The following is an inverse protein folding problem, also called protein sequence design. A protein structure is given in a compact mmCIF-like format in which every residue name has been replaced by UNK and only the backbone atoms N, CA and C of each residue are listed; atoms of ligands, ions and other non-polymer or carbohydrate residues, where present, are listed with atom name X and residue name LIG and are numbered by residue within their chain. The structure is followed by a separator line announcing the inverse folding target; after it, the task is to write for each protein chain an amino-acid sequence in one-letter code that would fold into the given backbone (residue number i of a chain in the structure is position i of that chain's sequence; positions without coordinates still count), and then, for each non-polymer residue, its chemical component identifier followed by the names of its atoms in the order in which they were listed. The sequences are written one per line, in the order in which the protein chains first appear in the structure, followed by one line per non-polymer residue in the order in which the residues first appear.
data_IF_161814224898
#
_entry.id   IF_161814224898
#
_cell.length_a   1.000
_cell.length_b   1.000
_cell.length_c   1.000
_cell.angle_alpha   90.00
_cell.angle_beta   90.00
_cell.angle_gamma   90.00
#
_symmetry.space_group_name_H-M   'P 1'
#
loop_
_entity.id
_entity.type
_entity.pdbx_description
1 polymer ?
#
# COMPACT_ATOMS: atom_id res chain seq x y z
N UNK A 1 -0.72 -0.59 12.28
CA UNK A 1 -1.90 -0.14 12.02
C UNK A 1 -2.73 -1.03 11.04
N UNK A 2 -1.97 -1.00 9.38
CA UNK A 2 -2.52 -1.89 8.68
C UNK A 2 -3.07 -2.84 8.58
N UNK A 3 -2.24 -3.95 9.34
CA UNK A 3 -2.53 -4.89 10.32
C UNK A 3 -3.97 -5.56 11.10
N UNK A 4 -4.23 -4.09 11.75
CA UNK A 4 -4.90 -4.47 12.11
C UNK A 4 -6.34 -3.96 11.79
N UNK A 5 -6.31 -2.81 10.80
CA UNK A 5 -7.55 -2.60 9.74
C UNK A 5 -7.79 -4.36 9.04
N UNK A 6 -6.98 -4.84 8.32
CA UNK A 6 -7.15 -6.29 8.11
C UNK A 6 -7.73 -7.20 8.96
N UNK A 7 -7.26 -7.26 10.22
CA UNK A 7 -7.95 -8.10 11.05
C UNK A 7 -9.23 -7.90 11.45
N UNK A 8 -9.68 -6.54 11.69
CA UNK A 8 -10.78 -5.98 12.13
C UNK A 8 -11.70 -5.94 11.21
N UNK A 9 -11.28 -5.77 9.76
CA UNK A 9 -12.60 -5.82 8.63
C UNK A 9 -12.91 -7.01 7.95
N UNK A 10 -11.74 -8.16 8.20
CA UNK A 10 -11.81 -9.80 7.53
C UNK A 10 -12.75 -9.88 6.25
N UNK A 11 -12.59 -9.07 5.58
CA UNK A 11 -12.83 -9.12 4.35
C UNK A 11 -11.00 -9.22 3.41
N UNK A 12 -11.32 -9.20 1.64
CA UNK A 12 -10.41 -9.51 0.68
C UNK A 12 -9.90 -8.38 0.60
N UNK A 13 -8.36 -8.23 1.56
CA UNK A 13 -7.58 -6.66 1.09
C UNK A 13 -6.69 -6.93 -0.03
N UNK A 14 -6.64 -5.88 -0.82
CA UNK A 14 -5.50 -5.65 -1.94
C UNK A 14 -4.60 -3.96 -1.46
N UNK A 15 -3.32 -4.48 -1.44
CA UNK A 15 -2.60 -3.41 -1.10
C UNK A 15 -1.50 -2.77 -2.18
N UNK A 16 -1.85 -1.50 -2.38
CA UNK A 16 -1.19 -1.02 -3.23
C UNK A 16 0.19 -0.56 -3.07
N UNK A 17 1.19 -0.84 -4.29
CA UNK A 17 2.46 -0.82 -3.71
C UNK A 17 3.26 0.47 -5.10
N UNK A 18 3.95 1.10 -4.98
CA UNK A 18 4.45 1.95 -6.17
C UNK A 18 6.42 1.37 -6.29
N UNK A 19 6.38 0.48 -5.30
CA UNK A 19 7.95 0.28 -5.29
C UNK A 19 7.91 -1.30 -4.96
N UNK A 20 8.93 -1.90 -5.66
CA UNK A 20 8.98 -3.72 -5.40
C UNK A 20 9.87 -3.92 -4.26
N UNK A 21 10.36 -2.47 -4.20
CA UNK A 21 11.33 -2.71 -2.53
C UNK A 21 10.90 -2.90 -1.69
N UNK A 22 9.59 -2.84 -1.19
CA UNK A 22 8.59 -2.84 -0.23
C UNK A 22 7.71 -3.98 -0.20
N UNK A 23 7.48 -4.69 -1.38
CA UNK A 23 6.96 -5.84 -1.23
C UNK A 23 6.87 -6.82 -0.47
N UNK A 24 8.53 -7.33 -0.38
CA UNK A 24 8.85 -8.43 0.67
C UNK A 24 8.50 -7.87 2.63
N UNK A 25 8.86 -6.62 2.52
CA UNK A 25 8.58 -5.90 3.77
C UNK A 25 7.24 -6.05 4.10
N UNK A 26 6.37 -6.14 3.14
CA UNK A 26 5.15 -6.20 3.11
C UNK A 26 4.66 -7.54 3.70
N UNK A 27 4.75 -8.52 3.41
CA UNK A 27 5.24 -9.57 3.48
C UNK A 27 5.34 -10.48 4.86
N UNK A 28 6.29 -9.73 5.47
CA UNK A 28 7.03 -9.99 6.09
C UNK A 28 6.44 -9.73 7.86
N UNK A 29 6.04 -8.25 7.36
CA UNK A 29 5.23 -7.55 8.55
C UNK A 29 3.95 -7.87 8.42
N UNK A 30 3.12 -8.71 7.21
CA UNK A 30 1.51 -9.27 7.50
C UNK A 30 1.68 -10.27 8.29
N UNK A 31 2.80 -11.21 8.01
CA UNK A 31 3.12 -12.79 8.65
C UNK A 31 3.92 -12.41 10.17
N UNK A 32 4.22 -11.04 10.36
CA UNK A 32 4.19 -10.95 11.58
C UNK A 32 3.66 -10.98 12.43
N UNK A 33 2.40 -10.04 12.24
CA UNK A 33 1.54 -9.62 12.87
C UNK A 33 -0.09 -10.04 12.54
N UNK A 34 -0.15 -10.86 11.47
CA UNK A 34 -1.91 -11.79 11.07
C UNK A 34 -1.60 -13.07 11.52
N UNK A 35 -2.81 -13.58 11.96
CA UNK A 35 -2.68 -15.10 12.19
C UNK A 35 -4.27 -15.25 11.60
N UNK A 36 -3.57 -15.62 10.05
CA UNK A 36 -4.52 -16.08 8.67
C UNK A 36 -5.00 -17.49 8.71
N UNK A 37 -6.08 -17.94 9.31
CA UNK A 37 -6.65 -18.78 9.59
C UNK A 37 -7.62 -19.65 8.33
N UNK A 38 -7.43 -18.72 7.30
CA UNK A 38 -8.10 -19.22 5.51
C UNK A 38 -7.43 -20.50 5.04
N UNK A 39 -8.03 -21.38 4.43
CA UNK A 39 -7.61 -22.57 3.56
C UNK A 39 -7.23 -21.67 2.52
N UNK A 40 -5.48 -22.75 2.53
CA UNK A 40 -5.03 -22.17 1.25
C UNK A 40 -5.34 -22.53 -0.24
N UNK A 41 -6.08 -21.13 -1.15
CA UNK A 41 -6.58 -20.83 -2.47
C UNK A 41 -5.72 -22.08 -3.52
N UNK A 42 -6.55 -23.13 -4.28
CA UNK A 42 -6.23 -23.63 -4.93
C UNK A 42 -6.51 -22.77 -6.52
N UNK A 43 -5.41 -23.37 -7.35
CA UNK A 43 -4.90 -22.85 -8.49
C UNK A 43 -4.70 -23.67 -9.47
N UNK A 44 -5.17 -23.78 -10.48
CA UNK A 44 -5.21 -24.47 -11.50
C UNK A 44 -3.55 -23.73 -12.80
N UNK A 45 -2.70 -24.73 -12.89
CA UNK A 45 -1.68 -24.92 -13.47
C UNK A 45 -2.16 -24.60 -15.09
N UNK A 46 -0.86 -24.16 -16.05
CA UNK A 46 -1.15 -24.35 -17.14
C UNK A 46 -1.46 -25.47 -18.06
N UNK A 47 -0.71 -26.33 -17.43
CA UNK A 47 -1.17 -27.93 -17.63
C UNK A 47 -2.18 -28.62 -16.96
N UNK A 48 -3.20 -27.88 -16.41
CA UNK A 48 -4.86 -28.46 -16.06
C UNK A 48 -4.40 -28.91 -14.95
N UNK A 49 -3.56 -29.14 -13.72
CA UNK A 49 -3.68 -29.46 -12.52
C UNK A 49 -3.64 -28.73 -11.75
N UNK A 50 -4.70 -29.07 -10.34
CA UNK A 50 -4.58 -28.48 -9.69
C UNK A 50 -3.19 -28.38 -8.17
N UNK A 51 -3.25 -27.02 -8.03
CA UNK A 51 -2.47 -27.43 -7.07
C UNK A 51 -2.67 -26.22 -6.03
N UNK A 52 -2.19 -26.75 -4.95
CA UNK A 52 -2.88 -25.23 -3.55
C UNK A 52 -1.78 -24.06 -3.28
N UNK A 53 -1.70 -23.16 -3.38
CA UNK A 53 -0.90 -22.16 -3.06
C UNK A 53 -0.32 -22.52 -1.21
N UNK A 54 0.93 -21.59 -1.39
CA UNK A 54 1.57 -21.83 -0.39
C UNK A 54 1.51 -20.63 0.82
N UNK A 55 0.92 -19.47 0.54
CA UNK A 55 0.52 -18.90 1.19
C UNK A 55 -0.94 -17.95 0.89
N UNK A 56 -1.66 -17.55 1.91
CA UNK A 56 -2.70 -16.74 2.21
C UNK A 56 -2.32 -15.23 1.34
N UNK A 57 -0.96 -15.08 1.35
CA UNK A 57 -0.72 -13.97 0.91
C UNK A 57 -0.17 -14.04 -0.72
N UNK A 58 -0.61 -13.27 -1.46
CA UNK A 58 -0.78 -13.04 -2.69
C UNK A 58 0.71 -12.44 -3.38
N UNK A 59 1.21 -12.04 -4.47
CA UNK A 59 2.04 -11.47 -4.73
C UNK A 59 1.49 -10.50 -6.96
N UNK A 60 1.29 -9.71 -7.09
CA UNK A 60 1.44 -8.99 -8.03
C UNK A 60 2.15 -8.42 -8.52
N UNK A 61 2.85 -8.44 -9.73
CA UNK A 61 4.55 -7.83 -10.11
C UNK A 61 4.89 -8.17 -11.48
N UNK A 62 4.68 -7.36 -12.55
CA UNK A 62 5.06 -7.18 -13.81
C UNK A 62 4.46 -8.37 -14.17
N UNK A 63 5.09 -9.82 -14.53
CA UNK A 63 4.40 -10.90 -15.11
C UNK A 63 3.97 -11.34 -14.33
N UNK A 64 4.38 -11.64 -13.05
CA UNK A 64 4.68 -12.59 -11.98
C UNK A 64 2.97 -12.43 -11.14
N UNK A 65 2.16 -13.15 -11.46
CA UNK A 65 1.09 -13.11 -10.43
C UNK A 65 0.38 -14.21 -9.94
N UNK A 66 0.58 -14.40 -8.81
CA UNK A 66 0.43 -15.47 -7.34
C UNK A 66 -0.92 -15.06 -6.57
N UNK A 67 -1.65 -14.13 -6.84
CA UNK A 67 -3.07 -13.91 -6.27
C UNK A 67 -3.82 -14.60 -5.93
N UNK A 68 -4.18 -14.59 -4.61
CA UNK A 68 -4.90 -15.41 -3.73
C UNK A 68 -6.56 -15.04 -3.83
N UNK A 69 -7.14 -13.75 -4.08
CA UNK A 69 -8.03 -13.22 -3.23
C UNK A 69 -7.92 -12.70 -1.67
N UNK A 70 -7.46 -13.20 -0.73
CA UNK A 70 -7.35 -13.64 0.65
C UNK A 70 -6.97 -12.01 0.70
N UNK A 71 -5.25 -11.85 0.67
CA UNK A 71 -4.33 -10.69 0.72
C UNK A 71 -3.44 -10.62 -0.35
N UNK A 72 -3.79 -9.59 -1.17
CA UNK A 72 -2.87 -9.58 -2.56
C UNK A 72 -2.41 -8.52 -2.14
N UNK A 73 -0.53 -8.58 -2.47
CA UNK A 73 0.37 -6.91 -2.76
C UNK A 73 0.48 -7.02 -3.93
N UNK A 74 0.25 -5.53 -4.67
CA UNK A 74 0.26 -5.71 -5.68
C UNK A 74 1.17 -4.31 -6.44
N UNK A 75 2.15 -4.69 -7.33
CA UNK A 75 2.39 -2.97 -7.79
C UNK A 75 1.34 -2.48 -8.79
N UNK A 76 1.30 -1.13 -8.34
CA UNK A 76 0.21 -0.13 -9.52
C UNK A 76 0.20 -0.19 -10.92
N UNK A 77 1.35 -0.39 -11.25
CA UNK A 77 1.71 -0.62 -12.59
C UNK A 77 1.32 -1.95 -13.14
N UNK A 78 1.32 -2.90 -12.30
CA UNK A 78 1.11 -4.31 -12.84
C UNK A 78 -0.47 -4.69 -13.00
N UNK A 79 -1.12 -4.28 -12.06
CA UNK A 79 -3.36 -3.99 -12.30
C UNK A 79 -3.76 -3.34 -13.35
N UNK A 80 -3.07 -2.11 -14.03
CA UNK A 80 -3.12 -2.07 -15.30
C UNK A 80 -1.99 -2.06 -16.92
N UNK A 81 -2.83 -2.97 -17.42
CA UNK A 81 -1.95 -2.64 -18.41
C UNK A 81 -2.81 -2.56 -20.22
N UNK A 82 -2.28 -1.87 -20.71
CA UNK A 82 -3.24 -1.01 -22.22
C UNK A 82 -4.24 -0.81 -21.68
N UNK A 83 -4.67 -0.44 -20.58
CA UNK A 83 -6.38 0.37 -20.70
C UNK A 83 -7.20 -0.97 -19.78
N UNK A 84 -6.42 -2.12 -19.47
CA UNK A 84 -6.86 -3.70 -19.15
C UNK A 84 -6.44 -3.78 -17.32
N UNK A 85 -7.55 -3.64 -17.05
CA UNK A 85 -7.25 -4.01 -15.32
C UNK A 85 -7.61 -5.45 -15.18
N UNK A 86 -7.08 -6.21 -14.18
CA UNK A 86 -6.33 -6.79 -13.15
C UNK A 86 -8.07 -7.69 -13.13
N UNK A 87 -8.25 -9.02 -13.36
CA UNK A 87 -9.73 -9.33 -13.52
C UNK A 87 -10.13 -9.09 -11.73
N UNK A 88 -8.92 -9.58 -11.23
CA UNK A 88 -9.68 -9.65 -9.82
C UNK A 88 -9.73 -8.41 -9.06
N UNK A 89 -9.24 -6.89 -9.68
CA UNK A 89 -9.74 -5.73 -9.03
C UNK A 89 -10.76 -5.21 -8.22
N UNK A 90 -11.82 -6.06 -8.55
CA UNK A 90 -13.36 -5.79 -8.24
C UNK A 90 -13.80 -6.48 -7.28
N UNK A 91 -12.99 -7.73 -6.52
CA UNK A 91 -13.23 -8.65 -5.74
C UNK A 91 -12.32 -7.98 -4.01
N UNK A 92 -12.06 -7.19 -4.21
CA UNK A 92 -11.85 -6.58 -3.06
C UNK A 92 -12.47 -5.73 -2.19
N UNK A 93 -12.43 -6.02 -0.73
CA UNK A 93 -13.47 -5.23 0.00
C UNK A 93 -13.05 -4.36 0.63
N UNK A 94 -11.08 -4.34 1.05
CA UNK A 94 -10.60 -3.43 1.25
C UNK A 94 -9.49 -3.17 0.21
N UNK A 95 -9.05 -1.84 0.01
CA UNK A 95 -7.90 -1.35 -0.56
C UNK A 95 -6.83 -0.35 0.74
N UNK A 96 -5.56 -0.90 0.52
CA UNK A 96 -4.85 0.01 1.20
C UNK A 96 -3.75 0.26 0.62
N UNK A 97 -3.41 1.81 0.26
CA UNK A 97 -2.71 2.16 -0.77
C UNK A 97 -1.39 2.46 0.36
N UNK A 98 -0.12 2.36 -0.10
CA UNK A 98 1.02 2.85 0.63
C UNK A 98 1.90 3.70 -0.50
N UNK A 99 2.34 4.56 0.47
CA UNK A 99 2.92 6.07 0.13
C UNK A 99 1.59 6.59 -0.44
N UNK A 100 0.58 6.84 -0.26
CA UNK A 100 -0.66 8.05 -0.33
C UNK A 100 -0.64 8.91 -1.47
N UNK A 101 0.72 9.56 -1.05
CA UNK A 101 0.74 10.94 -1.43
C UNK A 101 0.90 11.04 -2.72
N UNK A 102 1.31 9.92 -3.64
CA UNK A 102 1.06 9.65 -5.03
C UNK A 102 -0.03 9.13 -6.18
N UNK A 103 -1.06 9.15 -5.34
CA UNK A 103 -2.42 8.64 -5.46
C UNK A 103 -3.11 9.83 -6.67
N UNK A 104 -2.63 10.87 -6.77
CA UNK A 104 -2.96 11.44 -7.71
C UNK A 104 -2.20 11.25 -9.36
N UNK A 105 -1.80 10.23 -9.47
CA UNK A 105 -0.93 9.95 -11.09
C UNK A 105 -2.40 9.14 -11.54
N UNK A 106 -2.38 9.21 -12.84
CA UNK A 106 -3.51 8.91 -13.59
C UNK A 106 -3.75 7.85 -13.61
N UNK A 107 -2.26 6.56 -13.71
CA UNK A 107 -3.14 5.00 -13.20
C UNK A 107 -3.06 4.88 -11.88
N UNK A 108 -3.01 5.37 -10.45
CA UNK A 108 -3.82 4.92 -9.43
C UNK A 108 -4.92 5.73 -9.25
N UNK A 109 -5.11 6.90 -9.89
CA UNK A 109 -6.45 7.25 -10.27
C UNK A 109 -8.04 6.34 -11.06
N UNK A 110 -7.05 5.77 -12.11
CA UNK A 110 -7.98 4.94 -12.74
C UNK A 110 -7.92 3.66 -11.97
N UNK A 111 -7.09 3.36 -11.18
CA UNK A 111 -7.42 1.74 -10.61
C UNK A 111 -8.00 2.04 -9.32
N UNK A 112 -7.75 3.37 -8.74
CA UNK A 112 -8.69 3.88 -7.34
C UNK A 112 -10.35 3.78 -7.45
N UNK A 113 -10.56 3.96 -9.17
CA UNK A 113 -11.87 4.46 -9.37
C UNK A 113 -12.34 3.04 -10.21
N UNK A 114 -11.90 2.73 -10.49
CA UNK A 114 -12.41 1.01 -10.91
C UNK A 114 -12.50 0.12 -9.64
N UNK A 115 -11.74 -0.17 -8.59
CA UNK A 115 -11.68 -0.95 -7.40
C UNK A 115 -13.11 -0.85 -6.38
N UNK A 116 -14.30 -1.41 -7.04
CA UNK A 116 -15.76 -1.53 -5.64
C UNK A 116 -15.18 -2.00 -4.25
N UNK A 117 -13.75 -1.55 -3.94
CA UNK A 117 -14.30 -1.66 -2.55
C UNK A 117 -14.93 -1.15 -1.27
N UNK A 118 -15.04 -1.89 -0.59
CA UNK A 118 -16.05 -0.83 0.65
C UNK A 118 -15.15 0.33 1.19
N UNK A 119 -13.99 -0.51 1.65
CA UNK A 119 -12.96 0.28 2.64
C UNK A 119 -11.34 0.52 1.83
N UNK A 120 -11.52 1.54 1.44
CA UNK A 120 -10.27 2.24 0.70
C UNK A 120 -9.33 3.14 1.75
N UNK A 121 -8.06 3.17 2.34
CA UNK A 121 -7.46 3.26 2.79
C UNK A 121 -6.36 4.08 2.27
N UNK A 122 -5.17 5.35 2.57
CA UNK A 122 -3.89 5.39 2.64
C UNK A 122 -3.09 5.69 3.50
N UNK A 123 -1.74 5.32 3.24
CA UNK A 123 -1.12 5.42 4.46
C UNK A 123 0.06 6.02 3.51
N UNK A 124 0.74 6.88 4.20
CA UNK A 124 1.96 7.83 4.07
C UNK A 124 2.72 8.75 5.51
N UNK A 125 4.24 8.70 4.91
CA UNK A 125 5.19 9.57 5.65
C UNK A 125 4.77 10.79 5.98
N UNK A 126 4.54 11.50 4.29
CA UNK A 126 4.58 12.84 4.09
C UNK A 126 3.14 13.31 2.84
N UNK A 127 2.31 13.77 3.59
CA UNK A 127 0.51 14.01 3.70
C UNK A 127 0.96 14.94 2.93
N UNK A 128 1.54 15.73 2.93
CA UNK A 128 1.93 16.93 2.19
C UNK A 128 2.09 17.41 0.88
N UNK A 129 2.07 17.51 -0.29
CA UNK A 129 2.79 17.55 -1.32
C UNK A 129 2.96 19.31 -1.74
N UNK A 130 4.17 19.76 -3.00
CA UNK A 130 4.74 20.91 -2.64
C UNK A 130 3.48 21.51 -3.95
N UNK A 131 3.02 20.03 -5.20
CA UNK A 131 2.11 20.54 -5.85
C UNK A 131 0.72 20.96 -5.93
N UNK A 132 0.70 21.06 -4.08
CA UNK A 132 -1.26 20.98 -3.96
C UNK A 132 -1.96 20.04 -4.81
N UNK A 133 -1.70 18.85 -4.91
CA UNK A 133 -2.37 17.44 -5.69
C UNK A 133 -2.84 16.77 -4.65
N UNK A 134 -2.46 17.09 -3.61
CA UNK A 134 -3.24 16.17 -2.28
C UNK A 134 -4.50 16.29 -2.03
N UNK A 135 -5.56 17.27 -2.52
CA UNK A 135 -6.94 17.01 -2.77
C UNK A 135 -7.10 16.37 -3.80
N UNK A 136 -6.19 15.41 -4.32
CA UNK A 136 -6.74 14.73 -4.90
C UNK A 136 -6.70 13.35 -4.62
N UNK A 137 -6.00 12.73 -3.43
CA UNK A 137 -5.59 12.37 -2.95
C UNK A 137 -6.97 11.89 -2.03
N UNK A 138 -7.33 12.99 -1.54
CA UNK A 138 -8.69 13.31 -0.35
C UNK A 138 -9.66 12.82 -1.17
N UNK A 139 -9.92 13.30 -2.38
CA UNK A 139 -10.98 12.56 -2.91
C UNK A 139 -11.17 11.25 -3.52
N UNK A 140 -10.09 10.78 -3.38
CA UNK A 140 -10.35 8.90 -3.74
C UNK A 140 -10.25 7.96 -2.51
N UNK A 141 -9.47 9.19 -1.52
CA UNK A 141 -8.94 7.63 -0.33
C UNK A 141 -9.89 8.34 1.25
N UNK A 142 -10.54 10.09 1.15
CA UNK A 142 -10.79 10.61 1.99
C UNK A 142 -9.69 11.43 2.92
N UNK A 143 -10.26 12.20 3.69
CA UNK A 143 -9.69 12.60 4.76
C UNK A 143 -8.67 11.76 5.90
N UNK A 144 -7.58 13.14 6.30
CA UNK A 144 -6.74 12.30 7.19
C UNK A 144 -7.67 11.95 8.60
N UNK A 145 -7.15 10.63 8.87
CA UNK A 145 -8.24 9.69 9.68
C UNK A 145 -7.54 10.19 11.42
N UNK A 146 -5.95 9.66 11.03
CA UNK A 146 -5.48 9.59 12.08
C UNK A 146 -3.67 10.57 11.80
N UNK A 147 -3.37 11.17 12.44
CA UNK A 147 -1.90 11.51 12.41
C UNK A 147 -1.20 11.13 13.57
N UNK A 148 0.04 10.79 12.89
CA UNK A 148 1.46 10.16 14.59
C UNK A 148 2.37 10.79 14.30
N UNK A 149 2.74 11.74 14.90
CA UNK A 149 3.73 12.85 14.54
C UNK A 149 5.38 12.11 15.15
N UNK A 150 6.41 12.18 14.81
CA UNK A 150 7.85 12.40 15.37
C UNK A 150 7.81 13.11 17.20
N UNK A 151 6.64 14.15 17.27
CA UNK A 151 6.73 14.77 18.61
C UNK A 151 6.12 13.73 19.55
N UNK A 152 5.07 12.95 18.72
CA UNK A 152 4.14 12.27 19.34
C UNK A 152 4.84 11.01 20.00
N UNK A 153 5.78 10.10 18.80
CA UNK A 153 6.16 9.10 19.27
C UNK A 153 7.20 9.07 20.39
N UNK A 154 7.90 10.85 20.04
CA UNK A 154 9.44 11.31 21.78
C UNK A 154 8.03 11.19 22.87
N UNK A 155 7.33 11.93 22.81
CA UNK A 155 6.12 11.89 24.16
C UNK A 155 6.36 10.50 24.78
N UNK A 156 5.72 9.58 23.77
CA UNK A 156 5.49 7.71 24.27
C UNK A 156 6.79 7.42 24.37
N UNK A 157 7.41 7.54 23.89
CA UNK A 157 9.48 7.03 24.64
C UNK A 157 10.04 8.02 25.15
N UNK A 158 9.64 9.10 25.91
CA UNK A 158 10.04 9.79 26.98
C UNK A 158 11.26 10.20 26.16
N UNK A 159 11.92 9.95 25.02
CA UNK A 159 12.97 11.18 24.46
C UNK A 159 12.51 12.66 24.01
N UNK A 160 13.93 13.25 24.69
CA UNK A 160 13.97 14.41 24.05
C UNK A 160 14.57 14.68 23.45
N UNK A 161 13.79 15.41 22.33
CA UNK A 161 14.95 16.21 20.85
C UNK A 161 15.76 17.64 21.15
N UNK A 162 17.14 17.20 21.26
CA UNK A 162 18.05 18.15 20.96
C UNK A 162 18.70 18.56 19.22
N UNK A 163 17.57 19.39 19.11
CA UNK A 163 18.83 20.19 18.00
C UNK A 163 19.95 21.02 17.86
N UNK A 164 20.65 20.36 17.51
CA UNK A 164 22.29 21.14 17.37
C UNK A 164 22.03 21.27 15.44
N UNK A 165 22.06 23.24 15.27
CA UNK A 165 22.27 23.81 13.91
C UNK A 165 23.72 24.07 13.77
N UNK A 166 23.93 22.99 12.57
CA UNK A 166 25.59 23.79 12.05
C UNK A 166 25.51 24.06 11.12
N UNK A 167 25.54 25.28 10.87
CA UNK A 167 25.95 26.48 9.79
C UNK A 167 27.35 25.99 8.96
N UNK A 168 27.22 25.80 7.72
CA UNK A 168 28.25 25.74 6.84
C UNK A 168 28.58 26.84 5.94
N UNK A 169 29.27 27.95 6.36
CA UNK A 169 29.92 28.81 5.14
C UNK A 169 29.79 28.43 4.16
N UNK A 170 29.01 28.17 3.40
CA UNK A 170 28.96 28.06 1.60
C UNK A 170 29.49 29.51 0.97
N UNK A 171 30.46 29.79 0.05
CA UNK A 171 30.08 31.24 -0.33
C UNK A 171 30.24 31.13 -2.20
N UNK A 172 28.85 30.78 -2.59
CA UNK A 172 28.62 30.72 -3.90
C UNK A 172 29.77 32.07 -4.94
N UNK A 173 30.50 31.91 -5.46
CA UNK A 173 31.30 32.31 -7.02
C UNK A 173 30.33 33.11 -7.19
N UNK A 174 30.00 34.41 -7.05
CA UNK A 174 29.03 35.79 -7.66
C UNK A 174 29.60 35.26 -9.34
N UNK A 175 28.80 35.46 -10.24
CA UNK A 175 28.99 35.00 -11.57
C UNK A 175 29.07 36.32 -12.23
#
# INVERSE_FOLDING_TARGET
MCSKMIAERKVSTLILLESSALMEQWVDKLQDFLDIQEELPEYQTPSGRIRKRKSVIGKIHGAHDSSTGIIDIAMVGSLCKKGEFHPRLQEYGLCIMDECHHAATATVIEILQEIKAKYAYGVTATPMRSDGLEKIGYMLLGDIRYRYTAKDRAKEQGMEHLVYPRFTRVAYPRS
#
